data_IF_192440592399
#
_entry.id   IF_192440592399
#
_cell.length_a   1.000
_cell.length_b   1.000
_cell.length_c   1.000
_cell.angle_alpha   90.00
_cell.angle_beta   90.00
_cell.angle_gamma   90.00
#
_symmetry.space_group_name_H-M   'P 1'
#
loop_
_entity.id
_entity.type
_entity.pdbx_description
1 polymer ?
#
# COMPACT_ATOMS: atom_id res chain seq x y z
N UNK A 1 -15.93 -7.86 14.43
CA UNK A 1 -16.33 -7.59 13.19
C UNK A 1 -14.95 -7.72 12.34
N UNK A 2 -15.36 -8.56 11.37
CA UNK A 2 -14.20 -8.56 10.18
C UNK A 2 -14.38 -6.74 9.16
N UNK A 3 -13.35 -6.20 9.28
CA UNK A 3 -13.47 -4.42 8.78
C UNK A 3 -13.48 -4.89 7.05
N UNK A 4 -13.67 -4.14 6.51
CA UNK A 4 -13.66 -4.40 4.49
C UNK A 4 -12.49 -3.58 4.49
N UNK A 5 -11.77 -4.11 3.88
CA UNK A 5 -10.44 -3.41 2.86
C UNK A 5 -10.40 -1.96 3.32
N UNK A 6 -11.69 -1.33 2.61
CA UNK A 6 -11.60 -0.02 2.41
C UNK A 6 -11.64 0.74 3.66
N UNK A 7 -12.50 -0.29 5.23
CA UNK A 7 -12.17 0.71 6.38
C UNK A 7 -10.50 0.71 6.75
N UNK A 8 -9.60 -0.49 6.80
CA UNK A 8 -8.49 -0.30 7.01
C UNK A 8 -7.44 0.46 6.00
N UNK A 9 -8.32 0.97 4.91
CA UNK A 9 -7.44 1.90 4.24
C UNK A 9 -7.81 2.82 4.51
N UNK A 10 -8.79 3.70 5.09
CA UNK A 10 -9.17 4.78 5.37
C UNK A 10 -8.91 4.96 6.78
N UNK A 11 -8.33 3.83 7.46
CA UNK A 11 -7.66 4.10 9.16
C UNK A 11 -6.41 4.56 9.04
N UNK A 12 -5.64 3.88 7.88
CA UNK A 12 -4.03 4.11 7.33
C UNK A 12 -4.09 5.75 7.01
N UNK A 13 -5.66 6.18 6.16
CA UNK A 13 -5.10 7.64 5.51
C UNK A 13 -4.76 8.51 6.18
N UNK A 14 -6.25 8.11 7.36
CA UNK A 14 -6.28 9.05 8.71
C UNK A 14 -5.00 9.08 9.33
N UNK A 15 -4.42 8.18 9.71
CA UNK A 15 -2.83 7.91 10.52
C UNK A 15 -1.65 8.77 9.93
N UNK A 16 -2.04 8.70 8.28
CA UNK A 16 -1.24 9.20 7.51
C UNK A 16 -1.50 10.93 7.63
N UNK A 17 -2.71 11.18 7.85
CA UNK A 17 -3.03 12.61 7.49
C UNK A 17 -3.94 13.19 6.13
N UNK A 18 -3.36 12.53 5.23
CA UNK A 18 -3.77 12.70 3.82
C UNK A 18 -5.27 12.92 3.18
N UNK A 19 -6.47 12.31 4.48
CA UNK A 19 -7.99 12.91 4.28
C UNK A 19 -8.48 14.43 4.54
N UNK A 20 -9.22 14.69 3.19
CA UNK A 20 -9.97 15.77 3.73
C UNK A 20 -10.56 16.49 5.39
N UNK A 21 -11.12 17.27 5.09
CA UNK A 21 -11.91 17.66 6.45
C UNK A 21 -13.21 17.38 6.76
N UNK A 22 -14.30 16.49 5.97
CA UNK A 22 -15.22 15.83 6.06
C UNK A 22 -14.87 14.35 6.07
N UNK A 23 -13.89 13.99 5.71
CA UNK A 23 -13.35 12.41 5.55
C UNK A 23 -12.62 12.70 7.00
N UNK A 24 -12.10 13.20 7.29
CA UNK A 24 -11.64 13.54 9.15
C UNK A 24 -12.65 13.17 9.98
N UNK A 25 -13.62 14.51 9.79
CA UNK A 25 -14.69 13.83 10.44
C UNK A 25 -15.54 12.86 10.68
N UNK A 26 -15.74 12.38 9.69
CA UNK A 26 -16.27 11.15 9.89
C UNK A 26 -15.71 9.89 10.54
N UNK A 27 -14.01 9.32 10.22
CA UNK A 27 -13.51 8.93 10.99
C UNK A 27 -13.15 8.95 12.79
N UNK A 28 -13.55 10.59 13.09
CA UNK A 28 -13.40 10.47 14.20
C UNK A 28 -14.77 10.36 14.89
N UNK A 29 -15.99 10.31 14.08
CA UNK A 29 -17.30 10.10 14.70
C UNK A 29 -16.89 8.64 14.64
N UNK A 30 -16.55 7.61 13.67
CA UNK A 30 -16.64 6.33 13.81
C UNK A 30 -15.98 5.80 14.91
N UNK A 31 -15.32 6.63 15.53
CA UNK A 31 -13.93 6.17 16.43
C UNK A 31 -14.43 6.69 17.51
N UNK A 32 -15.64 7.81 17.73
CA UNK A 32 -16.46 7.93 19.06
C UNK A 32 -16.94 6.44 19.53
N UNK A 33 -17.82 5.99 18.32
CA UNK A 33 -18.69 4.85 18.00
C UNK A 33 -18.30 3.62 18.20
N UNK A 34 -17.42 3.56 17.71
CA UNK A 34 -16.56 2.12 17.14
C UNK A 34 -14.96 2.08 17.67
N UNK A 35 -15.09 1.50 19.26
CA UNK A 35 -13.57 1.11 19.83
C UNK A 35 -12.92 -0.34 19.24
N UNK A 36 -13.56 -0.95 18.48
CA UNK A 36 -12.45 -1.90 17.48
C UNK A 36 -11.73 -0.91 16.27
N UNK A 37 -12.45 -0.19 15.99
CA UNK A 37 -12.21 0.69 14.56
C UNK A 37 -10.95 1.71 15.23
N UNK A 38 -11.25 1.95 16.14
CA UNK A 38 -10.19 2.89 16.86
C UNK A 38 -8.85 2.39 17.33
N UNK A 39 -8.91 1.06 17.59
CA UNK A 39 -7.58 0.08 17.86
C UNK A 39 -7.05 -0.02 16.16
N UNK A 40 -7.72 -0.47 15.42
CA UNK A 40 -6.79 -0.46 14.06
C UNK A 40 -6.35 1.05 14.13
N UNK A 41 -7.18 1.89 13.96
CA UNK A 41 -6.59 3.17 13.77
C UNK A 41 -4.90 3.53 14.57
N UNK A 42 -5.18 3.19 15.67
CA UNK A 42 -4.32 3.14 17.05
C UNK A 42 -2.99 2.08 16.32
N UNK A 43 -3.36 0.93 15.92
CA UNK A 43 -1.96 0.44 15.42
C UNK A 43 -1.25 0.41 13.96
N UNK A 44 -2.02 1.56 13.31
CA UNK A 44 -1.50 2.56 12.04
C UNK A 44 -0.54 3.58 12.65
N UNK A 45 -1.02 4.48 13.34
CA UNK A 45 -0.33 5.48 14.30
C UNK A 45 1.16 4.74 14.69
N UNK A 46 1.07 3.62 15.47
CA UNK A 46 2.08 3.09 15.97
C UNK A 46 3.35 2.55 14.95
N UNK A 47 2.85 1.63 13.90
CA UNK A 47 3.64 1.56 13.35
C UNK A 47 4.50 2.51 12.25
N UNK A 48 3.29 3.76 11.74
CA UNK A 48 3.63 4.62 11.21
C UNK A 48 4.73 5.56 12.25
N UNK A 49 4.47 5.53 13.66
CA UNK A 49 5.77 6.55 14.27
C UNK A 49 6.97 6.27 14.62
N UNK A 50 7.07 4.75 14.44
CA UNK A 50 8.24 4.21 14.01
C UNK A 50 9.50 5.27 12.87
N UNK A 51 8.76 5.52 12.09
CA UNK A 51 9.26 6.43 10.82
C UNK A 51 10.02 7.36 11.08
N UNK A 52 9.40 8.15 12.52
CA UNK A 52 9.75 9.37 12.90
C UNK A 52 10.88 9.26 13.45
N UNK A 53 11.41 8.45 14.32
CA UNK A 53 12.46 7.70 14.76
C UNK A 53 13.99 8.06 13.97
N UNK A 54 13.33 7.83 12.51
CA UNK A 54 14.74 7.88 11.28
C UNK A 54 14.45 9.35 10.71
N UNK A 55 13.76 10.17 11.37
CA UNK A 55 14.10 11.78 11.10
C UNK A 55 15.01 12.69 12.17
N UNK A 56 15.97 12.90 12.00
CA UNK A 56 17.04 13.89 12.61
C UNK A 56 15.78 15.22 13.19
N UNK A 57 16.19 15.46 14.78
CA UNK A 57 15.64 16.68 15.08
C UNK A 57 16.60 17.84 14.51
N UNK A 58 15.50 18.31 14.48
CA UNK A 58 15.83 19.63 13.43
C UNK A 58 14.94 20.95 14.54
N UNK A 59 15.77 21.80 15.44
CA UNK A 59 16.33 22.46 16.34
C UNK A 59 15.24 23.95 15.91
N UNK A 60 14.01 24.12 16.21
CA UNK A 60 12.67 25.31 15.72
C UNK A 60 13.37 26.68 16.87
N UNK A 61 13.18 28.09 15.81
CA UNK A 61 13.34 29.07 15.98
C UNK A 61 12.69 29.50 17.28
N UNK A 62 14.06 29.94 18.35
CA UNK A 62 13.33 30.48 19.49
C UNK A 62 12.20 31.03 19.40
N UNK A 63 11.72 32.28 18.94
CA UNK A 63 10.23 32.42 19.23
C UNK A 63 9.28 31.76 18.93
N UNK A 64 8.93 30.47 17.81
CA UNK A 64 8.44 29.30 17.99
C UNK A 64 7.54 29.35 19.51
N UNK A 65 8.72 29.30 20.38
CA UNK A 65 8.07 29.05 21.85
C UNK A 65 7.09 29.71 22.48
N UNK A 66 8.17 30.94 22.27
CA UNK A 66 6.97 32.36 22.64
C UNK A 66 5.83 32.14 22.14
N UNK A 67 5.35 32.15 20.79
CA UNK A 67 4.09 32.32 20.12
C UNK A 67 3.35 30.98 20.75
N UNK A 68 3.81 29.68 21.05
CA UNK A 68 3.15 28.91 21.42
C UNK A 68 2.76 29.28 22.79
N UNK A 69 3.51 29.68 23.60
CA UNK A 69 3.26 30.26 25.19
C UNK A 69 1.47 31.20 24.98
N UNK A 70 1.97 32.36 24.09
CA UNK A 70 1.04 33.34 23.76
C UNK A 70 0.17 33.23 23.46
N UNK A 71 -0.04 32.07 22.33
CA UNK A 71 -1.32 31.23 21.69
C UNK A 71 -2.05 30.29 22.56
N UNK A 72 -1.19 29.82 23.58
CA UNK A 72 -2.27 28.75 25.05
C UNK A 72 -2.37 29.93 25.95
N UNK A 73 -1.98 30.85 26.14
CA UNK A 73 -2.58 32.30 27.00
C UNK A 73 -4.17 32.44 26.32
N UNK A 74 -3.55 32.84 25.38
CA UNK A 74 -4.97 33.42 24.54
C UNK A 74 -6.20 32.62 24.15
N UNK A 75 -6.34 30.82 24.33
CA UNK A 75 -6.95 30.37 24.52
C UNK A 75 -7.71 30.08 25.31
N UNK A 76 -9.35 30.84 25.28
CA UNK A 76 -10.04 30.83 26.52
C UNK A 76 -10.15 29.79 27.07
N UNK A 77 -10.07 29.52 27.86
CA UNK A 77 -10.60 27.62 28.59
C UNK A 77 -11.96 27.61 27.83
N UNK A 78 -11.96 26.36 27.26
CA UNK A 78 -13.14 25.64 27.05
C UNK A 78 -14.22 25.59 28.11
N UNK A 79 -15.16 26.96 27.53
CA UNK A 79 -16.15 27.13 28.88
C UNK A 79 -17.10 25.32 28.98
N UNK A 80 -16.92 25.36 30.04
CA UNK A 80 -17.59 24.29 30.58
C UNK A 80 -18.86 24.05 30.48
N UNK A 81 -19.70 23.04 29.39
CA UNK A 81 -20.78 23.19 29.28
C UNK A 81 -21.50 22.78 29.97
N UNK A 82 -22.29 24.01 30.41
CA UNK A 82 -23.57 24.53 31.55
C UNK A 82 -24.87 23.62 30.57
N UNK A 83 -25.08 22.22 31.12
CA UNK A 83 -26.56 22.11 30.46
C UNK A 83 -27.26 23.16 31.04
N UNK A 84 -27.94 23.97 30.95
CA UNK A 84 -29.18 24.59 31.51
C UNK A 84 -30.15 23.44 32.41
N UNK A 85 -29.65 23.57 34.00
CA UNK A 85 -30.76 23.06 34.89
C UNK A 85 -31.89 24.13 34.86
N UNK A 86 -33.13 23.97 34.50
CA UNK A 86 -34.32 23.94 34.43
C UNK A 86 -35.13 24.51 36.06
N UNK A 87 -34.99 26.22 36.29
CA UNK A 87 -35.12 26.58 37.06
C UNK A 87 -36.34 27.81 36.59
N UNK A 88 -37.27 27.91 37.77
CA UNK A 88 -38.58 28.25 37.22
C UNK A 88 -38.84 29.74 36.96
N UNK A 89 -39.47 30.07 36.16
CA UNK A 89 -40.17 31.45 35.59
C UNK A 89 -41.08 32.12 37.25
N UNK A 90 -40.45 33.25 37.24
CA UNK A 90 -41.39 34.55 38.26
C UNK A 90 -40.84 35.51 37.38
N UNK A 91 -42.59 36.07 37.32
CA UNK A 91 -43.10 37.16 36.32
C UNK A 91 -42.44 38.63 37.30
N UNK A 92 -41.33 39.74 36.85
CA UNK A 92 -41.58 40.52 36.97
C UNK A 92 -41.59 41.70 35.83
N UNK A 93 -42.74 42.55 36.26
CA UNK A 93 -43.54 43.75 35.17
C UNK A 93 -41.72 44.50 34.68
N UNK A 94 -42.26 45.22 33.32
CA UNK A 94 -41.10 45.99 32.56
C UNK A 94 -41.29 47.61 33.22
N UNK A 95 -40.81 47.78 33.23
CA UNK A 95 -40.43 49.36 33.06
C UNK A 95 -39.74 49.91 32.52
N UNK A 96 -40.24 50.97 31.42
CA UNK A 96 -39.11 50.88 29.94
C UNK A 96 -38.06 52.36 30.05
N UNK A 97 -37.00 52.25 30.16
CA UNK A 97 -35.65 53.19 30.21
C UNK A 97 -35.55 53.70 29.18
N UNK A 98 -35.46 55.08 28.80
CA UNK A 98 -35.57 55.56 27.57
C UNK A 98 -34.46 55.25 26.16
N UNK A 99 -35.37 54.96 25.30
CA UNK A 99 -34.40 55.16 24.11
C UNK A 99 -32.99 55.44 23.71
N UNK A 100 -32.53 55.44 23.66
CA UNK A 100 -30.96 55.76 22.74
C UNK A 100 -31.52 55.63 21.29
N UNK A 101 -30.61 56.62 20.89
CA UNK A 101 -30.57 56.40 19.11
C UNK A 101 -30.32 55.60 18.38
N UNK A 102 -30.44 54.63 18.13
CA UNK A 102 -30.43 53.63 16.99
C UNK A 102 -30.38 53.72 15.38
N UNK A 103 -29.93 55.09 14.92
CA UNK A 103 -29.62 55.31 13.86
C UNK A 103 -28.74 54.98 13.47
N UNK A 104 -27.71 54.26 13.81
CA UNK A 104 -26.62 53.15 12.77
C UNK A 104 -27.23 51.63 12.38
N UNK A 105 -28.21 50.98 13.16
CA UNK A 105 -28.87 49.47 12.67
C UNK A 105 -29.80 49.90 11.36
N UNK A 106 -30.18 50.70 11.30
CA UNK A 106 -31.06 50.58 10.44
C UNK A 106 -30.63 50.87 8.66
N UNK A 107 -29.02 51.58 8.89
CA UNK A 107 -28.29 51.62 7.66
C UNK A 107 -27.56 50.27 6.90
N UNK A 108 -27.54 49.27 7.88
CA UNK A 108 -27.15 47.87 7.83
C UNK A 108 -27.97 46.91 7.58
N UNK A 109 -29.50 46.62 7.76
CA UNK A 109 -30.49 46.11 7.32
C UNK A 109 -30.89 46.12 5.82
N UNK A 110 -31.26 47.49 5.74
CA UNK A 110 -30.98 47.61 4.08
C UNK A 110 -30.68 47.43 2.94
N UNK A 111 -28.89 47.52 3.65
CA UNK A 111 -28.04 46.96 2.76
C UNK A 111 -28.17 44.85 2.28
N UNK A 112 -28.57 44.29 3.63
CA UNK A 112 -28.63 43.05 3.64
C UNK A 112 -29.64 42.58 2.77
N UNK A 113 -30.75 43.53 2.66
CA UNK A 113 -32.21 43.10 2.05
C UNK A 113 -31.82 43.31 0.37
N UNK A 114 -31.14 44.29 0.44
CA UNK A 114 -30.99 44.20 -1.49
C UNK A 114 -30.10 43.50 -1.83
N UNK A 115 -28.94 42.65 -1.06
CA UNK A 115 -27.94 41.69 -1.11
C UNK A 115 -28.76 40.08 -1.11
N UNK A 116 -29.77 40.07 0.05
CA UNK A 116 -30.70 39.06 -0.58
C UNK A 116 -31.27 38.70 -1.23
N UNK A 117 -31.58 39.91 -2.62
CA UNK A 117 -32.38 39.58 -3.52
C UNK A 117 -31.42 39.31 -4.88
N UNK A 118 -30.04 39.11 -4.61
CA UNK A 118 -29.28 39.81 -5.48
C UNK A 118 -28.64 37.89 -5.55
N UNK A 119 -28.32 38.03 -4.24
CA UNK A 119 -28.24 36.06 -3.45
C UNK A 119 -29.06 35.23 -4.07
N UNK A 120 -30.14 35.51 -3.78
CA UNK A 120 -31.45 34.42 -4.31
C UNK A 120 -31.22 34.18 -5.96
N UNK A 121 -31.10 35.28 -6.69
CA UNK A 121 -31.10 35.36 -8.34
C UNK A 121 -29.66 34.54 -8.53
N UNK A 122 -28.33 34.64 -8.17
CA UNK A 122 -27.34 34.20 -8.03
C UNK A 122 -27.59 32.62 -8.05
N UNK A 123 -27.81 32.25 -6.60
CA UNK A 123 -28.19 30.54 -6.18
C UNK A 123 -28.99 30.07 -6.88
N UNK A 124 -30.27 30.36 -7.68
CA UNK A 124 -31.17 29.75 -8.91
C UNK A 124 -30.01 29.87 -10.23
N UNK A 125 -29.56 30.76 -10.62
CA UNK A 125 -28.60 30.17 -11.76
C UNK A 125 -27.07 29.64 -11.20
N UNK A 126 -27.07 29.20 -10.38
CA UNK A 126 -25.37 28.50 -9.83
C UNK A 126 -26.33 26.97 -9.63
N UNK A 127 -27.75 26.83 -8.76
CA UNK A 127 -27.87 25.27 -9.18
C UNK A 127 -28.30 24.63 -10.53
N UNK A 128 -28.91 26.04 -11.60
CA UNK A 128 -28.60 25.27 -13.00
C UNK A 128 -27.48 25.29 -13.13
N UNK A 129 -26.79 25.43 -13.03
CA UNK A 129 -25.12 25.17 -13.29
C UNK A 129 -25.04 24.23 -13.09
N UNK A 130 -25.64 24.13 -11.22
CA UNK A 130 -24.69 22.45 -10.99
C UNK A 130 -25.43 21.52 -11.41
N UNK A 131 -27.19 21.69 -11.73
CA UNK A 131 -27.35 20.77 -12.27
C UNK A 131 -27.32 20.21 -13.68
N UNK A 132 -26.53 21.34 -14.60
CA UNK A 132 -26.36 21.16 -15.72
C UNK A 132 -24.51 20.57 -15.68
N UNK A 133 -23.84 20.94 -15.07
CA UNK A 133 -22.80 20.00 -14.82
C UNK A 133 -22.83 18.67 -14.03
N UNK A 134 -23.74 18.57 -13.36
CA UNK A 134 -23.88 17.08 -12.73
C UNK A 134 -24.79 16.74 -13.84
N UNK A 135 -25.50 16.73 -14.85
CA UNK A 135 -26.08 16.06 -16.23
C UNK A 135 -24.86 15.96 -17.09
N UNK A 136 -23.59 16.76 -16.81
CA UNK A 136 -22.67 16.64 -18.39
C UNK A 136 -21.44 15.25 -17.59
N UNK A 137 -21.79 15.48 -16.33
CA UNK A 137 -20.62 14.59 -15.49
C UNK A 137 -21.56 13.01 -15.39
N UNK A 138 -22.97 12.99 -14.89
CA UNK A 138 -23.58 11.57 -14.80
C UNK A 138 -24.29 11.16 -15.82
N UNK A 139 -25.01 11.76 -16.61
CA UNK A 139 -25.62 11.63 -17.84
C UNK A 139 -25.45 12.14 -19.05
N UNK A 140 -24.21 12.31 -19.79
CA UNK A 140 -24.30 13.13 -20.80
C UNK A 140 -24.76 12.51 -22.14
N UNK A 141 -25.81 11.04 -22.15
CA UNK A 141 -26.49 11.08 -23.41
C UNK A 141 -27.65 12.53 -23.38
N UNK A 142 -28.04 12.44 -22.41
CA UNK A 142 -29.38 13.68 -22.19
C UNK A 142 -29.06 15.03 -23.25
N UNK A 143 -27.89 15.24 -23.44
CA UNK A 143 -27.63 16.74 -24.36
C UNK A 143 -28.42 16.26 -25.60
N UNK A 144 -28.86 17.41 -26.35
CA UNK A 144 -29.16 17.89 -28.05
C UNK A 144 -27.77 17.56 -28.30
N UNK A 145 -27.83 16.88 -29.40
CA UNK A 145 -26.43 16.20 -30.18
C UNK A 145 -26.17 17.82 -30.87
N UNK A 146 -26.03 19.15 -30.71
CA UNK A 146 -25.42 20.15 -31.16
C UNK A 146 -24.24 20.34 -29.78
N UNK A 147 -24.29 20.28 -28.77
CA UNK A 147 -23.75 20.40 -27.64
C UNK A 147 -22.81 19.51 -27.27
N UNK A 148 -23.08 18.44 -27.88
CA UNK A 148 -21.93 17.42 -26.97
C UNK A 148 -20.62 17.35 -27.22
N UNK A 149 -19.92 17.44 -26.46
CA UNK A 149 -18.54 18.04 -26.68
C UNK A 149 -17.80 16.42 -27.35
N UNK A 150 -17.48 16.27 -28.44
CA UNK A 150 -16.91 15.41 -28.95
C UNK A 150 -15.99 14.72 -28.35
N UNK A 151 -16.12 13.55 -28.34
CA UNK A 151 -15.00 12.74 -27.24
C UNK A 151 -13.43 12.69 -28.07
N UNK A 152 -12.57 13.27 -27.62
CA UNK A 152 -11.47 13.45 -27.76
C UNK A 152 -10.90 11.99 -27.34
N UNK A 153 -10.84 11.08 -28.08
CA UNK A 153 -10.21 9.60 -28.14
C UNK A 153 -8.57 10.08 -28.14
N UNK A 154 -8.11 10.47 -26.83
CA UNK A 154 -6.78 10.16 -26.65
C UNK A 154 -6.02 8.65 -26.67
N UNK A 155 -5.50 8.50 -27.31
CA UNK A 155 -5.06 7.10 -27.46
C UNK A 155 -4.10 7.42 -26.71
N UNK A 156 -4.00 6.67 -25.30
CA UNK A 156 -3.32 6.36 -24.32
C UNK A 156 -3.36 5.16 -24.50
N UNK A 157 -2.16 5.34 -25.51
CA UNK A 157 -0.61 3.80 -25.80
C UNK A 157 -0.70 3.45 -24.29
N UNK A 158 -1.76 2.58 -23.77
CA UNK A 158 -1.06 1.67 -22.36
C UNK A 158 -0.14 0.86 -23.42
N UNK A 159 1.46 1.29 -22.64
CA UNK A 159 1.88 0.16 -23.14
C UNK A 159 1.59 -1.05 -21.99
N UNK A 160 0.95 -1.94 -22.45
CA UNK A 160 0.49 -3.15 -21.78
C UNK A 160 1.88 -3.30 -21.72
N UNK A 161 2.03 -3.93 -20.63
CA UNK A 161 3.37 -4.98 -20.13
C UNK A 161 3.53 -5.89 -20.90
N UNK A 162 4.60 -5.96 -21.53
CA UNK A 162 4.88 -7.03 -22.73
C UNK A 162 4.30 -7.94 -22.38
N UNK A 163 3.96 -8.44 -23.09
CA UNK A 163 3.10 -10.17 -22.65
C UNK A 163 4.46 -11.09 -23.06
N UNK A 164 5.50 -11.17 -21.74
CA UNK A 164 6.55 -11.61 -22.25
C UNK A 164 6.08 -13.35 -22.81
N UNK A 165 6.52 -13.17 -23.79
CA UNK A 165 5.80 -14.79 -24.68
C UNK A 165 6.60 -15.87 -23.16
N UNK A 166 5.73 -16.33 -22.86
CA UNK A 166 5.77 -17.98 -22.34
C UNK A 166 7.45 -18.42 -22.30
N UNK A 167 8.33 -17.68 -21.08
CA UNK A 167 9.55 -18.43 -21.13
C UNK A 167 9.20 -19.90 -20.86
N UNK A 168 10.59 -20.84 -21.46
CA UNK A 168 10.72 -21.97 -20.90
C UNK A 168 10.42 -21.93 -19.55
N UNK A 169 9.93 -22.95 -18.89
CA UNK A 169 10.01 -23.20 -17.17
C UNK A 169 10.53 -24.71 -17.28
N UNK A 170 11.48 -24.67 -16.10
CA UNK A 170 12.24 -26.29 -16.09
C UNK A 170 11.75 -26.83 -14.18
N UNK A 171 11.85 -27.84 -14.10
CA UNK A 171 11.38 -28.33 -12.70
C UNK A 171 12.64 -29.20 -12.35
N UNK A 172 13.08 -30.16 -11.02
CA UNK A 172 13.59 -30.40 -11.12
C UNK A 172 13.48 -31.16 -9.75
N UNK A 173 12.85 -32.41 -9.25
CA UNK A 173 12.71 -32.93 -8.32
C UNK A 173 14.06 -33.36 -7.60
N UNK A 174 14.36 -33.14 -6.44
CA UNK A 174 15.68 -33.50 -5.61
C UNK A 174 15.19 -34.88 -5.12
N UNK A 175 15.87 -35.93 -4.85
CA UNK A 175 15.57 -37.15 -4.12
C UNK A 175 16.43 -37.67 -3.70
N UNK A 176 16.63 -38.45 -2.80
CA UNK A 176 17.21 -39.86 -2.58
C UNK A 176 16.67 -40.48 -3.68
N UNK A 177 17.57 -41.66 -3.60
CA UNK A 177 17.47 -42.76 -4.37
C UNK A 177 16.19 -43.68 -3.81
N UNK A 178 14.89 -43.95 -5.01
CA UNK A 178 13.56 -44.25 -4.41
C UNK A 178 13.18 -43.56 -3.34
N UNK A 179 13.51 -42.67 -2.85
CA UNK A 179 12.92 -41.60 -1.68
C UNK A 179 11.79 -40.57 -2.20
N UNK A 180 10.86 -40.36 -1.06
CA UNK A 180 10.25 -38.95 -1.02
C UNK A 180 11.55 -37.79 -1.73
N UNK A 181 10.82 -36.97 -2.39
CA UNK A 181 10.41 -35.63 -2.91
C UNK A 181 11.83 -34.95 -1.77
N UNK A 182 12.83 -34.30 -1.51
CA UNK A 182 13.10 -33.51 -0.44
C UNK A 182 13.09 -32.10 -0.21
N UNK A 183 13.60 -32.01 -1.73
CA UNK A 183 13.54 -30.51 -2.69
C UNK A 183 12.76 -30.60 -3.87
N UNK A 184 12.54 -29.23 -4.23
CA UNK A 184 12.01 -28.73 -5.58
C UNK A 184 12.77 -27.51 -6.16
N UNK A 185 13.64 -27.77 -7.30
CA UNK A 185 14.46 -26.24 -8.12
C UNK A 185 13.34 -26.29 -9.12
N UNK A 186 12.99 -25.02 -9.12
CA UNK A 186 12.58 -24.40 -10.71
C UNK A 186 13.15 -23.52 -11.25
N UNK A 187 13.74 -23.72 -12.36
CA UNK A 187 14.35 -22.31 -13.14
C UNK A 187 13.53 -22.35 -14.34
N UNK A 188 13.57 -20.78 -14.28
CA UNK A 188 12.84 -19.57 -15.45
C UNK A 188 14.06 -20.12 -16.64
N UNK A 189 13.86 -20.17 -17.82
CA UNK A 189 14.30 -20.27 -18.78
C UNK A 189 14.73 -18.93 -19.46
N UNK A 190 14.41 -17.47 -19.43
CA UNK A 190 14.84 -16.64 -20.29
C UNK A 190 15.87 -16.00 -18.92
N UNK A 191 15.58 -16.07 -17.82
CA UNK A 191 16.26 -14.93 -16.79
C UNK A 191 17.77 -16.36 -15.77
N UNK A 192 17.75 -17.26 -16.60
CA UNK A 192 17.78 -18.22 -15.28
C UNK A 192 18.00 -18.17 -13.78
N UNK A 193 16.81 -17.56 -13.27
CA UNK A 193 16.94 -17.53 -11.79
C UNK A 193 16.16 -18.79 -11.71
N UNK A 194 16.59 -18.63 -9.59
CA UNK A 194 16.00 -20.26 -10.00
C UNK A 194 15.84 -20.02 -8.39
N UNK A 195 14.21 -21.06 -8.23
CA UNK A 195 13.95 -21.05 -6.69
C UNK A 195 14.02 -22.52 -6.25
N UNK A 196 14.84 -22.93 -4.97
CA UNK A 196 14.67 -23.85 -4.44
C UNK A 196 13.61 -23.96 -3.50
N UNK A 197 12.65 -24.66 -3.15
CA UNK A 197 11.91 -24.89 -2.43
C UNK A 197 11.67 -26.32 -1.31
N UNK A 198 12.39 -26.19 -0.69
CA UNK A 198 12.17 -27.69 0.35
C UNK A 198 11.17 -27.94 1.12
N UNK A 199 10.93 -29.10 1.01
CA UNK A 199 9.09 -30.16 0.98
C UNK A 199 9.72 -31.35 1.82
N UNK A 200 10.59 -32.20 1.85
CA UNK A 200 10.86 -33.45 2.88
C UNK A 200 12.04 -33.37 3.63
N UNK A 201 13.22 -32.44 3.40
CA UNK A 201 14.28 -32.47 4.13
C UNK A 201 14.39 -32.09 5.39
N UNK A 202 14.45 -33.14 6.12
CA UNK A 202 14.76 -32.22 7.84
C UNK A 202 16.11 -31.30 8.34
N UNK A 203 16.02 -30.56 9.25
CA UNK A 203 16.59 -29.69 9.24
C UNK A 203 18.23 -30.07 10.03
N UNK A 204 19.07 -30.25 9.90
CA UNK A 204 20.24 -30.41 11.02
C UNK A 204 20.96 -29.52 11.25
N UNK A 205 21.00 -29.65 12.85
CA UNK A 205 21.63 -28.49 13.27
C UNK A 205 22.94 -28.36 13.84
N UNK A 206 23.92 -27.01 12.89
CA UNK A 206 24.76 -27.27 12.75
C UNK A 206 25.48 -27.38 11.65
N UNK A 207 24.39 -27.89 10.66
CA UNK A 207 25.18 -28.14 9.35
C UNK A 207 24.04 -27.13 8.08
N UNK A 208 24.43 -27.04 7.04
CA UNK A 208 23.46 -26.42 5.61
C UNK A 208 23.90 -27.11 4.37
N UNK A 209 22.64 -26.75 4.09
CA UNK A 209 22.36 -27.82 2.59
C UNK A 209 22.61 -26.86 1.78
N UNK A 210 23.78 -27.39 0.57
CA UNK A 210 23.88 -26.49 0.03
C UNK A 210 24.17 -27.01 -1.09
N UNK A 211 23.38 -26.47 -2.44
CA UNK A 211 22.99 -26.51 -3.87
C UNK A 211 24.36 -27.04 -5.24
N UNK A 212 24.24 -27.87 -5.70
CA UNK A 212 25.76 -28.11 -6.94
C UNK A 212 24.88 -27.87 -8.28
N UNK A 213 25.58 -27.69 -9.27
CA UNK A 213 25.68 -27.50 -10.33
C UNK A 213 26.32 -28.59 -11.08
N UNK A 214 26.06 -29.90 -11.33
CA UNK A 214 26.96 -30.97 -12.34
C UNK A 214 26.63 -31.64 -13.64
N UNK A 215 28.01 -30.89 -14.21
CA UNK A 215 27.81 -31.08 -16.17
C UNK A 215 29.46 -31.54 -16.43
N UNK A 216 29.08 -32.78 -17.27
CA UNK A 216 30.21 -32.88 -18.07
C UNK A 216 30.82 -31.99 -19.09
N UNK A 217 30.43 -30.72 -19.26
CA UNK A 217 30.68 -29.61 -19.64
C UNK A 217 31.83 -28.28 -18.61
N UNK A 218 31.49 -29.28 -17.44
CA UNK A 218 32.00 -28.11 -16.02
C UNK A 218 33.03 -29.40 -15.52
N UNK A 219 34.33 -28.52 -15.68
CA UNK A 219 35.32 -29.52 -14.84
C UNK A 219 35.19 -29.92 -13.64
N UNK A 220 34.98 -29.13 -12.61
CA UNK A 220 34.28 -29.53 -11.40
C UNK A 220 32.50 -29.30 -11.23
N UNK A 221 32.28 -29.77 -10.04
CA UNK A 221 30.88 -29.49 -9.58
C UNK A 221 30.67 -27.53 -9.27
N UNK A 222 29.85 -27.27 -9.42
CA UNK A 222 29.49 -25.83 -9.07
C UNK A 222 28.88 -25.52 -8.03
N UNK A 223 29.30 -24.59 -6.69
CA UNK A 223 28.48 -24.24 -5.31
C UNK A 223 27.35 -23.31 -6.54
N UNK A 224 25.70 -23.32 -5.95
CA UNK A 224 24.87 -22.49 -6.52
C UNK A 224 24.66 -21.73 -5.27
N UNK A 225 24.59 -22.07 -3.99
CA UNK A 225 25.00 -21.24 -2.69
C UNK A 225 24.37 -22.50 -1.41
N UNK A 226 24.21 -21.86 -0.64
CA UNK A 226 23.55 -22.17 0.45
C UNK A 226 21.72 -22.45 0.44
N UNK A 227 21.04 -23.61 0.68
CA UNK A 227 19.74 -23.52 1.07
C UNK A 227 19.09 -23.19 2.00
N UNK A 228 18.71 -22.26 2.38
CA UNK A 228 18.16 -21.28 3.60
C UNK A 228 17.40 -22.01 4.07
N UNK A 229 17.17 -21.46 5.63
CA UNK A 229 16.74 -22.54 6.66
C UNK A 229 14.95 -22.50 6.13
N UNK A 230 14.44 -21.29 5.65
CA UNK A 230 13.11 -21.17 5.41
C UNK A 230 12.96 -22.11 4.25
N UNK A 231 11.28 -22.13 3.97
CA UNK A 231 10.81 -23.03 2.60
C UNK A 231 11.43 -22.85 1.44
N UNK A 232 11.83 -21.88 1.13
CA UNK A 232 12.25 -21.17 -0.19
C UNK A 232 13.64 -20.52 -0.80
N UNK A 233 14.49 -20.56 -1.59
CA UNK A 233 15.44 -20.08 -1.50
C UNK A 233 15.52 -19.79 -3.35
N UNK A 234 15.81 -18.10 -3.51
CA UNK A 234 15.75 -17.85 -4.78
C UNK A 234 17.51 -17.48 -4.94
N UNK A 235 17.75 -17.27 -5.97
CA UNK A 235 19.22 -16.72 -6.75
C UNK A 235 19.28 -16.76 -8.36
N UNK A 236 20.07 -15.70 -8.33
CA UNK A 236 20.63 -15.83 -9.71
C UNK A 236 21.34 -16.11 -10.42
N UNK A 237 22.20 -16.90 -9.76
CA UNK A 237 23.89 -18.06 -10.02
C UNK A 237 23.69 -18.40 -11.17
N UNK A 238 22.30 -18.83 -11.52
CA UNK A 238 22.80 -19.46 -13.03
C UNK A 238 22.74 -18.85 -14.16
N UNK A 239 22.75 -17.42 -13.89
CA UNK A 239 22.22 -16.84 -15.13
C UNK A 239 23.59 -16.47 -15.81
N UNK A 240 24.94 -16.63 -15.48
CA UNK A 240 26.20 -17.41 -15.62
C UNK A 240 26.97 -18.15 -16.72
N UNK A 241 25.93 -19.22 -16.83
CA UNK A 241 26.02 -20.48 -17.10
C UNK A 241 25.24 -20.40 -18.36
N UNK A 242 25.59 -21.06 -19.62
CA UNK A 242 25.32 -21.38 -20.61
C UNK A 242 24.13 -22.26 -20.67
N UNK A 243 22.75 -21.86 -21.46
CA UNK A 243 21.50 -22.79 -21.07
C UNK A 243 21.59 -24.23 -21.14
N UNK A 244 22.50 -24.57 -22.15
CA UNK A 244 22.95 -26.12 -22.49
C UNK A 244 23.51 -26.61 -21.36
N UNK A 245 24.51 -25.98 -20.62
CA UNK A 245 24.94 -26.30 -19.76
C UNK A 245 24.13 -26.53 -18.28
N UNK A 246 22.96 -25.63 -18.37
CA UNK A 246 21.92 -25.77 -17.02
C UNK A 246 20.84 -26.34 -17.30
N UNK A 247 20.47 -26.72 -18.55
CA UNK A 247 19.31 -27.76 -18.77
C UNK A 247 19.97 -28.99 -18.97
N UNK A 248 20.96 -29.67 -19.07
CA UNK A 248 21.44 -30.89 -19.07
C UNK A 248 22.42 -31.47 -18.15
N UNK A 249 22.39 -30.51 -17.22
CA UNK A 249 23.11 -30.49 -15.25
C UNK A 249 22.46 -31.08 -14.58
N UNK A 250 23.37 -32.18 -13.68
CA UNK A 250 22.50 -33.03 -13.02
C UNK A 250 22.73 -31.92 -11.49
N UNK A 251 21.62 -31.41 -11.22
CA UNK A 251 21.80 -30.52 -9.72
C UNK A 251 21.53 -31.46 -8.18
N UNK A 252 22.60 -31.80 -7.47
CA UNK A 252 22.79 -32.03 -6.03
C UNK A 252 22.71 -31.44 -4.91
N UNK A 253 22.56 -31.98 -3.89
CA UNK A 253 22.38 -30.92 -2.38
C UNK A 253 22.94 -31.54 -1.82
N UNK A 254 24.13 -31.84 -1.03
CA UNK A 254 25.07 -31.60 -0.14
C UNK A 254 24.50 -31.42 1.52
N UNK A 255 25.36 -32.19 2.35
CA UNK A 255 25.20 -31.83 4.05
C UNK A 255 26.42 -31.00 4.41
N UNK A 256 26.71 -29.76 4.21
CA UNK A 256 27.94 -29.27 4.55
C UNK A 256 27.93 -28.41 5.96
N UNK A 257 28.64 -28.06 6.07
CA UNK A 257 29.50 -27.20 7.77
C UNK A 257 28.52 -26.30 7.63
N UNK A 258 28.51 -25.29 8.87
CA UNK A 258 27.65 -24.47 8.68
C UNK A 258 28.31 -23.08 7.88
N UNK A 259 26.98 -22.83 7.58
CA UNK A 259 27.28 -21.43 6.10
C UNK A 259 28.02 -22.32 4.81
N UNK A 260 27.74 -23.67 4.77
CA UNK A 260 28.13 -24.10 3.24
C UNK A 260 29.97 -24.76 3.26
N UNK A 261 30.01 -24.57 1.71
CA UNK A 261 31.30 -24.93 1.42
C UNK A 261 32.17 -23.65 1.38
N UNK A 262 32.99 -23.70 1.93
CA UNK A 262 34.45 -22.51 2.20
C UNK A 262 34.97 -22.44 0.99
N UNK A 263 35.49 -23.27 0.23
CA UNK A 263 36.35 -23.47 -0.79
C UNK A 263 35.57 -23.31 -2.46
N UNK A 264 34.12 -23.78 -2.25
CA UNK A 264 33.60 -23.82 -3.15
C UNK A 264 33.52 -25.30 -4.33
N UNK A 265 34.53 -26.36 -3.08
CA UNK A 265 34.26 -27.67 -3.35
C UNK A 265 33.38 -28.42 -2.26
N UNK A 266 32.83 -29.55 -2.65
CA UNK A 266 31.79 -30.40 -1.80
C UNK A 266 32.96 -31.43 -0.90
N UNK A 267 32.40 -31.00 0.75
CA UNK A 267 33.08 -32.02 1.62
C UNK A 267 32.36 -33.27 2.13
N UNK A 268 31.21 -32.90 1.88
CA UNK A 268 30.26 -34.32 1.71
C UNK A 268 30.11 -34.93 0.20
N UNK A 269 28.96 -36.62 0.30
CA UNK A 269 28.71 -36.90 -0.90
C UNK A 269 27.21 -36.35 -0.99
N UNK A 270 26.78 -36.11 -2.07
CA UNK A 270 25.45 -35.64 -2.55
C UNK A 270 24.42 -36.66 -1.55
N UNK A 271 23.20 -36.16 -1.15
CA UNK A 271 22.43 -37.11 -0.35
C UNK A 271 20.96 -36.52 -1.24
N UNK A 272 20.54 -35.59 -1.97
CA UNK A 272 19.58 -35.64 -2.68
C UNK A 272 19.83 -35.29 -4.70
N UNK A 273 19.82 -35.83 -5.27
CA UNK A 273 19.76 -35.29 -6.66
C UNK A 273 18.79 -35.43 -7.56
N UNK A 274 18.81 -34.49 -9.00
CA UNK A 274 17.83 -34.59 -9.99
C UNK A 274 18.39 -34.12 -11.08
N UNK A 275 17.49 -34.20 -12.14
CA UNK A 275 17.75 -33.64 -13.52
C UNK A 275 16.55 -32.54 -14.12
N UNK A 276 17.11 -31.49 -14.62
CA UNK A 276 15.72 -30.44 -14.99
C UNK A 276 15.22 -31.60 -15.82
N UNK A 277 13.76 -30.95 -16.12
CA UNK A 277 12.64 -31.43 -16.82
C UNK A 277 12.25 -30.11 -17.48
N UNK A 278 11.71 -30.12 -18.75
CA UNK A 278 11.36 -29.08 -19.35
C UNK A 278 9.35 -29.19 -18.90
N UNK A 279 8.66 -28.29 -18.39
CA UNK A 279 7.55 -28.26 -17.80
C UNK A 279 6.31 -27.34 -18.95
N UNK A 280 7.15 -26.13 -19.23
CA UNK A 280 6.50 -25.66 -20.32
C UNK A 280 7.56 -24.81 -21.39
N UNK A 281 7.39 -25.37 -22.90
CA UNK A 281 7.86 -24.51 -23.58
C UNK A 281 7.81 -23.46 -23.91
N UNK A 282 8.55 -22.72 -24.24
CA UNK A 282 8.93 -21.44 -24.64
C UNK A 282 8.51 -21.29 -26.51
N UNK A 283 7.46 -20.27 -26.12
CA UNK A 283 6.66 -20.03 -27.21
C UNK A 283 7.52 -19.80 -28.72
N UNK A 284 7.62 -21.40 -29.24
CA UNK A 284 8.43 -21.33 -30.17
C UNK A 284 7.92 -20.27 -31.68
N UNK A 285 8.57 -19.30 -31.56
CA UNK A 285 8.05 -18.19 -32.49
C UNK A 285 7.99 -19.10 -34.30
N UNK A 286 6.87 -18.40 -34.96
CA UNK A 286 6.24 -19.68 -36.28
C UNK A 286 7.39 -18.78 -36.98
N UNK A 287 7.91 -20.63 -38.00
CA UNK A 287 8.91 -20.26 -39.15
C UNK A 287 8.61 -19.30 -39.82
N UNK A 288 9.48 -18.68 -40.72
CA UNK A 288 8.93 -17.35 -40.71
C UNK A 288 9.11 -17.46 -42.85
#
# INVERSE_FOLDING_TARGET
MTYSEDHIALAAEYALGTLDADERAQVETMMAIDRDFTAIVQAWEFRLGVLNQMVGSVEPRPIVWENIKAAIEHSEPQAPLVLPEAAPVASVAVEQAPVVDNSNVIQLSNRFRRWRSIAMTASAIAAALVAMLAIEVYQPALLPEGIRPKPRTQVVEVKTPSTAAPSAQYVAVLQAQGGSPAFILTVDGATRNFTVRRVGAAAEPGKSYELWLISDKLPRPRSLGVIGGGDFTTRAVLASYDSDVVNGATYAVTIEQPGGSPDGNPHSAPVYAGKLIETVPSASQPPR
#
